data_IF_754734011931
#
_entry.id   IF_754734011931
#
_cell.length_a   1.000
_cell.length_b   1.000
_cell.length_c   1.000
_cell.angle_alpha   90.00
_cell.angle_beta   90.00
_cell.angle_gamma   90.00
#
_symmetry.space_group_name_H-M   'P 1'
#
loop_
_entity.id
_entity.type
_entity.pdbx_description
1 polymer ?
#
# COMPACT_ATOMS: atom_id res chain seq x y z
N UNK A 1 -23.74 27.46 -9.04
CA UNK A 1 -22.68 27.78 -7.73
C UNK A 1 -21.74 27.39 -7.67
N UNK A 2 -21.23 28.91 -6.84
CA UNK A 2 -19.54 29.02 -7.09
C UNK A 2 -18.93 28.47 -5.37
N UNK A 3 -18.70 26.86 -6.28
CA UNK A 3 -18.60 26.47 -4.87
C UNK A 3 -16.41 26.52 -4.79
N UNK A 4 -15.82 26.69 -3.63
CA UNK A 4 -14.71 26.47 -3.54
C UNK A 4 -13.59 25.37 -4.17
N UNK A 5 -12.91 25.36 -5.02
CA UNK A 5 -11.83 24.27 -5.59
C UNK A 5 -11.24 23.24 -4.34
N UNK A 6 -10.77 24.76 -3.78
CA UNK A 6 -9.55 24.16 -2.75
C UNK A 6 -10.40 23.47 -1.34
N UNK A 7 -11.88 22.93 -1.91
CA UNK A 7 -12.64 22.49 -0.44
C UNK A 7 -13.53 21.40 -1.22
N UNK A 8 -12.99 21.37 -2.55
CA UNK A 8 -13.43 20.07 -3.20
C UNK A 8 -12.89 18.65 -3.22
N UNK A 9 -12.78 17.61 -2.66
CA UNK A 9 -11.64 16.29 -2.38
C UNK A 9 -11.28 16.12 -3.68
N UNK A 10 -11.87 15.82 -4.42
CA UNK A 10 -11.54 15.30 -5.83
C UNK A 10 -10.64 16.47 -6.94
N UNK A 11 -10.30 17.90 -6.55
CA UNK A 11 -9.85 18.51 -7.30
C UNK A 11 -8.59 18.39 -7.28
N UNK A 12 -7.50 18.81 -8.07
CA UNK A 12 -5.69 18.77 -8.54
C UNK A 12 -5.47 19.82 -6.76
N UNK A 13 -6.20 21.18 -6.67
CA UNK A 13 -6.31 22.50 -6.07
C UNK A 13 -5.99 21.64 -4.30
N UNK A 14 -7.38 20.83 -4.08
CA UNK A 14 -7.69 20.50 -2.76
C UNK A 14 -6.34 19.51 -2.71
N UNK A 15 -6.04 18.44 -3.49
CA UNK A 15 -5.30 17.33 -3.18
C UNK A 15 -3.53 17.73 -2.87
N UNK A 16 -2.98 19.33 -3.34
CA UNK A 16 -1.98 19.77 -3.28
C UNK A 16 -2.03 20.58 -2.20
N UNK A 17 -3.04 21.58 -1.76
CA UNK A 17 -3.25 21.92 -0.64
C UNK A 17 -2.93 20.99 0.58
N UNK A 18 -3.95 19.99 0.86
CA UNK A 18 -4.03 18.68 1.32
C UNK A 18 -2.67 17.84 1.73
N UNK A 19 -1.55 17.98 1.15
CA UNK A 19 -0.33 17.42 1.10
C UNK A 19 -1.08 15.85 0.57
N UNK A 20 -1.85 15.75 0.09
CA UNK A 20 -1.96 14.66 -1.13
C UNK A 20 -1.18 14.25 -2.00
N UNK A 21 -0.36 15.23 -2.47
CA UNK A 21 -0.22 15.70 -3.83
C UNK A 21 2.13 15.79 -3.20
N UNK A 22 3.06 15.46 -4.20
CA UNK A 22 4.20 16.71 -4.06
C UNK A 22 3.75 17.84 -4.86
N UNK A 23 4.26 19.09 -4.08
CA UNK A 23 4.03 20.52 -4.62
C UNK A 23 5.48 21.09 -4.96
N UNK A 24 6.36 20.79 -4.12
CA UNK A 24 7.78 21.12 -3.62
C UNK A 24 8.63 20.14 -4.67
N UNK A 25 9.03 20.26 -5.39
CA UNK A 25 9.72 19.33 -6.48
C UNK A 25 10.52 20.30 -7.51
N UNK A 26 11.86 19.82 -8.17
CA UNK A 26 12.50 20.28 -9.05
C UNK A 26 11.97 20.23 -10.08
N UNK A 27 11.50 18.78 -10.24
CA UNK A 27 10.73 18.30 -11.70
C UNK A 27 10.00 19.57 -11.77
N UNK A 28 8.64 20.06 -11.07
CA UNK A 28 7.93 21.29 -11.40
C UNK A 28 8.10 22.49 -12.27
N UNK A 29 9.18 22.89 -11.67
CA UNK A 29 10.00 24.15 -12.02
C UNK A 29 10.18 24.29 -13.61
N UNK A 30 10.12 22.62 -14.57
CA UNK A 30 10.27 22.90 -16.02
C UNK A 30 9.64 23.12 -16.37
N UNK A 31 8.11 23.06 -15.55
CA UNK A 31 6.67 23.44 -16.84
C UNK A 31 6.38 24.80 -16.56
N UNK A 32 7.46 25.85 -16.39
CA UNK A 32 7.33 27.49 -16.10
C UNK A 32 7.06 27.68 -17.49
N UNK A 33 5.80 28.93 -17.33
CA UNK A 33 5.84 29.87 -18.36
C UNK A 33 6.83 30.63 -19.15
N UNK A 34 7.41 30.57 -20.02
CA UNK A 34 8.23 31.31 -20.81
C UNK A 34 7.61 32.42 -21.43
N UNK A 35 7.91 33.55 -21.01
CA UNK A 35 7.55 34.79 -21.87
C UNK A 35 8.88 35.87 -22.98
N UNK A 36 9.36 34.84 -23.02
CA UNK A 36 10.58 35.82 -24.16
C UNK A 36 10.33 34.44 -24.94
N UNK A 37 10.35 34.33 -26.55
CA UNK A 37 10.13 33.54 -27.48
C UNK A 37 11.83 33.51 -27.73
N UNK A 38 12.32 31.89 -28.26
CA UNK A 38 13.50 31.74 -28.97
C UNK A 38 13.36 31.07 -30.25
N UNK A 39 14.47 31.65 -30.65
CA UNK A 39 14.74 31.49 -32.43
C UNK A 39 14.47 29.77 -32.71
N UNK A 40 14.08 29.32 -33.39
CA UNK A 40 14.28 27.78 -33.58
C UNK A 40 15.66 27.53 -33.45
N UNK A 41 16.07 26.31 -33.39
CA UNK A 41 17.19 25.28 -33.45
C UNK A 41 17.26 23.65 -33.09
N UNK A 42 17.09 23.47 -34.19
CA UNK A 42 17.04 21.76 -34.11
C UNK A 42 17.71 21.12 -32.68
N UNK A 43 18.87 21.24 -32.55
CA UNK A 43 19.56 20.74 -31.52
C UNK A 43 19.19 21.06 -30.37
N UNK A 44 18.21 22.36 -29.81
CA UNK A 44 17.90 22.77 -28.58
C UNK A 44 16.53 21.91 -28.54
N UNK A 45 16.23 21.99 -29.74
CA UNK A 45 14.60 21.07 -29.55
C UNK A 45 14.80 19.67 -29.64
N UNK A 46 15.92 19.01 -30.11
CA UNK A 46 15.89 17.76 -29.68
C UNK A 46 16.29 16.91 -28.58
N UNK A 47 17.26 17.91 -28.03
CA UNK A 47 17.78 17.28 -26.41
C UNK A 47 16.37 18.10 -25.30
N UNK A 48 15.31 18.82 -25.86
CA UNK A 48 14.79 19.40 -24.86
C UNK A 48 13.38 18.05 -24.77
N UNK A 49 13.02 17.38 -26.25
CA UNK A 49 12.31 16.24 -26.74
C UNK A 49 12.69 14.85 -25.14
N UNK A 50 13.84 15.28 -25.63
CA UNK A 50 14.94 13.95 -24.87
C UNK A 50 14.75 14.18 -23.17
N UNK A 51 14.82 15.40 -22.60
CA UNK A 51 14.88 15.79 -21.33
C UNK A 51 13.75 16.02 -20.69
N UNK A 52 12.57 16.29 -21.49
CA UNK A 52 11.09 16.02 -21.07
C UNK A 52 10.82 14.05 -20.90
N UNK A 53 10.85 13.50 -21.31
CA UNK A 53 10.68 12.14 -21.08
C UNK A 53 11.40 11.76 -19.89
N UNK A 54 12.66 11.98 -19.84
CA UNK A 54 13.39 11.80 -18.73
C UNK A 54 12.93 12.60 -17.31
N UNK A 55 12.63 13.63 -17.49
CA UNK A 55 12.15 14.35 -16.39
C UNK A 55 10.81 13.84 -15.81
N UNK A 56 9.46 12.98 -16.91
CA UNK A 56 8.49 12.59 -16.74
C UNK A 56 8.38 11.56 -15.62
N UNK A 57 9.62 10.49 -16.18
CA UNK A 57 10.19 9.63 -15.53
C UNK A 57 10.74 9.65 -14.22
N UNK A 58 11.04 10.55 -13.77
CA UNK A 58 11.96 10.68 -12.33
C UNK A 58 10.49 11.15 -11.76
N UNK A 59 9.96 12.27 -12.74
CA UNK A 59 8.26 12.59 -11.33
C UNK A 59 7.62 11.59 -10.91
N UNK A 60 7.37 10.94 -12.17
CA UNK A 60 6.35 9.55 -11.58
C UNK A 60 7.18 9.03 -10.09
N UNK A 61 8.44 8.56 -10.21
CA UNK A 61 8.98 7.91 -9.61
C UNK A 61 9.11 8.38 -8.24
N UNK A 62 8.87 9.93 -7.82
CA UNK A 62 8.94 10.46 -7.07
C UNK A 62 7.55 10.50 -6.39
N UNK A 63 6.72 10.71 -7.11
CA UNK A 63 5.12 11.37 -7.15
C UNK A 63 4.95 9.51 -6.75
N UNK A 64 5.47 8.53 -6.75
CA UNK A 64 5.16 7.15 -6.27
C UNK A 64 5.87 6.96 -4.52
N UNK A 65 6.84 7.58 -4.70
CA UNK A 65 7.91 7.33 -3.43
C UNK A 65 7.33 8.04 -2.31
N UNK A 66 6.48 9.57 -2.52
CA UNK A 66 5.21 10.78 -1.79
C UNK A 66 4.14 9.55 -1.49
N UNK A 67 3.68 9.16 -2.58
CA UNK A 67 2.17 8.41 -2.12
C UNK A 67 2.80 7.39 -1.27
N UNK A 68 3.93 5.99 -1.30
CA UNK A 68 4.51 4.94 -0.67
C UNK A 68 4.28 5.38 0.84
N UNK A 69 5.09 6.75 1.17
CA UNK A 69 5.57 7.56 2.53
C UNK A 69 4.00 8.00 3.29
N UNK A 70 3.37 8.41 2.38
CA UNK A 70 2.09 8.95 2.91
C UNK A 70 0.80 7.68 3.17
N UNK A 71 0.79 6.37 2.32
CA UNK A 71 0.29 5.31 3.24
C UNK A 71 1.40 4.90 4.15
N UNK A 72 2.64 4.75 4.07
CA UNK A 72 3.03 4.56 5.54
C UNK A 72 2.43 3.93 6.89
N UNK A 73 2.07 3.24 7.35
CA UNK A 73 1.75 2.84 8.98
C UNK A 73 0.12 2.56 8.66
N UNK A 74 -0.40 2.51 7.48
CA UNK A 74 -2.46 2.10 7.08
C UNK A 74 -2.36 0.90 7.49
N UNK A 75 -1.32 0.12 7.11
CA UNK A 75 -1.23 -1.68 7.54
C UNK A 75 -1.40 -1.42 8.93
N UNK A 76 -0.50 -1.32 9.71
CA UNK A 76 -0.66 -1.50 10.80
C UNK A 76 -1.61 -0.65 11.74
N UNK A 77 -2.23 0.26 11.25
CA UNK A 77 -3.48 0.95 11.91
C UNK A 77 -4.33 0.46 11.16
N UNK A 78 -4.71 -0.75 10.06
CA UNK A 78 -5.82 -1.72 9.84
C UNK A 78 -5.88 -2.74 10.28
N UNK A 79 -4.17 -3.34 10.92
CA UNK A 79 -4.53 -4.83 11.53
C UNK A 79 -4.96 -3.94 13.02
N UNK A 80 -4.41 -3.16 13.91
CA UNK A 80 -5.06 -3.04 15.09
C UNK A 80 -6.62 -2.93 14.59
N UNK A 81 -7.18 -2.14 14.24
CA UNK A 81 -8.51 -2.21 14.00
C UNK A 81 -9.53 -3.53 13.56
N UNK A 82 -8.26 -4.53 12.95
CA UNK A 82 -8.98 -5.84 12.31
C UNK A 82 -9.17 -6.58 14.04
N UNK A 83 -7.82 -6.52 14.94
CA UNK A 83 -7.34 -7.21 15.74
C UNK A 83 -8.60 -6.35 16.65
N UNK A 84 -8.65 -5.27 16.82
CA UNK A 84 -10.19 -4.73 17.94
C UNK A 84 -11.39 -5.62 17.59
N UNK A 85 -11.73 -5.58 16.43
CA UNK A 85 -12.85 -6.37 15.96
C UNK A 85 -13.16 -7.72 15.72
N UNK A 86 -12.29 -8.46 15.47
CA UNK A 86 -12.43 -9.72 16.46
C UNK A 86 -12.42 -10.05 17.84
N UNK A 87 -11.77 -8.94 18.31
CA UNK A 87 -11.99 -9.30 19.64
C UNK A 87 -13.46 -8.58 19.96
N UNK A 88 -13.99 -7.68 19.31
CA UNK A 88 -15.35 -7.60 19.84
C UNK A 88 -16.42 -8.31 19.20
N UNK A 89 -16.20 -9.00 18.15
CA UNK A 89 -17.35 -10.06 17.17
C UNK A 89 -16.91 -11.30 17.75
N UNK A 90 -16.02 -11.81 18.44
CA UNK A 90 -15.69 -13.57 18.03
C UNK A 90 -16.47 -14.40 18.34
N UNK A 91 -17.92 -13.91 18.66
CA UNK A 91 -18.88 -14.87 18.50
C UNK A 91 -19.49 -15.34 16.97
N UNK A 92 -18.92 -14.48 15.94
CA UNK A 92 -18.91 -14.55 14.29
C UNK A 92 -18.40 -15.61 14.10
N UNK A 93 -17.57 -16.09 15.10
CA UNK A 93 -16.21 -16.85 14.06
C UNK A 93 -16.60 -18.33 14.82
N UNK A 94 -16.62 -19.25 13.39
CA UNK A 94 -16.17 -20.67 14.10
C UNK A 94 -15.09 -20.98 15.23
N UNK A 95 -15.93 -22.06 16.14
CA UNK A 95 -15.32 -22.21 17.08
C UNK A 95 -13.85 -23.05 16.65
N UNK A 96 -14.25 -24.08 15.79
CA UNK A 96 -13.12 -24.92 14.98
C UNK A 96 -12.34 -23.88 13.60
N UNK A 97 -11.41 -24.42 14.04
CA UNK A 97 -10.38 -23.80 12.77
C UNK A 97 -10.58 -24.81 11.61
N UNK A 98 -10.26 -24.17 10.48
CA UNK A 98 -10.83 -24.19 9.12
C UNK A 98 -10.32 -25.97 8.74
N UNK A 99 -8.62 -25.54 9.13
CA UNK A 99 -7.53 -26.59 9.15
C UNK A 99 -8.13 -27.97 9.50
N UNK A 100 -8.41 -27.21 10.85
CA UNK A 100 -9.12 -28.78 11.55
C UNK A 100 -10.57 -29.37 10.99
N UNK A 101 -11.15 -28.72 10.78
CA UNK A 101 -12.72 -28.79 9.66
C UNK A 101 -12.30 -30.13 8.89
N UNK A 102 -11.18 -29.49 7.68
CA UNK A 102 -10.52 -29.99 6.79
C UNK A 102 -10.26 -31.69 7.02
N UNK A 103 -9.29 -31.44 8.09
CA UNK A 103 -8.60 -32.53 8.70
C UNK A 103 -10.03 -34.25 9.01
N UNK A 104 -10.80 -33.60 9.66
CA UNK A 104 -11.94 -34.42 10.11
C UNK A 104 -12.81 -34.67 8.27
N UNK A 105 -13.07 -33.68 8.11
CA UNK A 105 -13.48 -34.58 6.61
C UNK A 105 -12.51 -35.54 5.70
N UNK A 106 -11.39 -35.11 5.86
CA UNK A 106 -10.48 -36.33 5.30
C UNK A 106 -10.38 -37.42 5.67
N UNK A 107 -10.81 -37.69 7.35
CA UNK A 107 -10.80 -38.65 8.16
C UNK A 107 -12.22 -39.81 8.08
N UNK A 108 -13.23 -39.07 7.26
CA UNK A 108 -14.28 -39.34 6.86
C UNK A 108 -15.48 -39.23 7.73
N UNK A 109 -15.34 -38.32 8.58
CA UNK A 109 -16.77 -37.60 9.70
C UNK A 109 -17.32 -36.76 8.90
N UNK A 110 -18.86 -37.23 9.02
CA UNK A 110 -20.09 -36.72 8.50
C UNK A 110 -19.77 -35.27 8.78
N UNK A 111 -20.60 -34.38 8.27
CA UNK A 111 -20.57 -32.58 8.68
C UNK A 111 -21.18 -32.56 9.57
N UNK A 112 -22.65 -33.19 9.86
CA UNK A 112 -23.39 -32.84 10.93
C UNK A 112 -22.71 -33.25 12.00
N UNK A 113 -21.60 -34.45 12.32
CA UNK A 113 -21.18 -34.34 13.27
C UNK A 113 -20.18 -33.77 13.76
N UNK A 114 -19.14 -33.09 12.81
CA UNK A 114 -18.65 -32.14 12.85
C UNK A 114 -19.32 -30.74 13.72
N UNK A 115 -20.61 -29.99 13.20
CA UNK A 115 -20.79 -29.04 13.90
C UNK A 115 -21.52 -29.80 15.15
N UNK A 116 -21.82 -30.60 15.32
CA UNK A 116 -22.31 -31.09 16.95
C UNK A 116 -20.73 -31.25 17.99
N UNK A 117 -19.97 -31.44 17.24
CA UNK A 117 -18.71 -31.18 17.97
C UNK A 117 -18.24 -29.55 18.16
N UNK A 118 -18.64 -28.80 16.95
CA UNK A 118 -18.07 -27.33 17.23
C UNK A 118 -19.02 -26.61 18.39
N UNK A 119 -20.41 -27.36 18.29
CA UNK A 119 -20.91 -26.81 19.70
C UNK A 119 -20.67 -27.44 21.00
N UNK A 120 -20.23 -28.34 20.78
CA UNK A 120 -20.14 -28.91 22.25
C UNK A 120 -18.48 -28.34 22.55
N UNK A 121 -17.73 -27.54 21.74
CA UNK A 121 -16.43 -27.19 22.01
C UNK A 121 -16.56 -25.81 23.38
N UNK A 122 -16.02 -25.64 24.22
CA UNK A 122 -15.98 -24.22 25.12
C UNK A 122 -15.69 -22.95 24.04
N UNK A 123 -15.87 -21.93 24.35
CA UNK A 123 -15.97 -20.62 23.95
C UNK A 123 -14.69 -20.45 24.54
N UNK A 124 -13.19 -20.75 24.43
CA UNK A 124 -11.83 -20.44 25.20
C UNK A 124 -11.64 -18.88 24.52
N UNK A 125 -11.34 -18.25 25.23
CA UNK A 125 -10.68 -16.75 24.56
C UNK A 125 -9.13 -17.16 24.61
N UNK A 126 -8.93 -18.23 23.23
CA UNK A 126 -7.51 -18.43 22.79
C UNK A 126 -6.99 -17.13 22.74
N UNK A 127 -5.45 -16.95 22.79
CA UNK A 127 -4.75 -15.81 22.63
C UNK A 127 -4.88 -15.69 20.77
N UNK A 128 -5.88 -14.79 20.24
CA UNK A 128 -6.04 -14.89 18.82
C UNK A 128 -5.01 -14.41 18.41
N UNK A 129 -4.42 -13.78 18.94
CA UNK A 129 -3.14 -12.71 18.18
C UNK A 129 -1.83 -13.96 18.47
N UNK A 130 -1.70 -14.75 17.29
CA UNK A 130 -0.16 -15.03 17.02
C UNK A 130 0.38 -13.81 16.49
N UNK A 131 1.81 -14.22 16.74
CA UNK A 131 3.24 -13.47 15.60
C UNK A 131 2.96 -13.15 14.27
N UNK A 132 2.53 -12.47 13.29
CA UNK A 132 2.49 -12.55 11.70
C UNK A 132 3.81 -13.51 11.08
N UNK A 133 3.23 -14.60 10.38
CA UNK A 133 4.52 -14.88 9.80
C UNK A 133 4.62 -14.02 8.19
N UNK A 134 5.78 -13.28 8.49
CA UNK A 134 6.35 -12.69 6.99
C UNK A 134 6.94 -13.78 6.26
N UNK A 135 6.43 -13.87 4.87
CA UNK A 135 6.94 -14.52 3.89
C UNK A 135 8.10 -13.89 3.51
N UNK A 136 9.05 -14.68 3.85
CA UNK A 136 10.10 -14.21 2.74
C UNK A 136 9.80 -15.17 1.35
N UNK A 137 10.91 -13.80 0.34
CA UNK A 137 10.88 -13.78 -1.23
C UNK A 137 12.86 -13.91 -1.10
N UNK A 138 13.03 -15.46 -1.61
CA UNK A 138 14.47 -15.32 -1.70
C UNK A 138 14.73 -14.94 -3.88
N UNK A 139 15.52 -13.84 -3.87
CA UNK A 139 15.67 -13.37 -5.25
C UNK A 139 16.78 -14.12 -5.31
N UNK A 140 16.87 -13.52 -6.82
CA UNK A 140 17.97 -14.41 -7.35
C UNK A 140 19.51 -14.38 -7.13
N UNK A 141 19.77 -13.22 -7.04
CA UNK A 141 21.37 -12.67 -6.42
C UNK A 141 21.29 -12.90 -4.46
N UNK A 142 20.66 -14.17 -3.94
CA UNK A 142 20.58 -15.00 -2.53
C UNK A 142 19.87 -13.48 -2.00
N UNK A 143 19.61 -12.40 -2.24
CA UNK A 143 18.76 -10.94 -1.26
C UNK A 143 17.55 -11.91 -0.81
N UNK A 144 16.75 -11.63 0.46
CA UNK A 144 15.87 -12.05 1.26
C UNK A 144 14.96 -10.94 0.77
N UNK A 145 13.64 -11.04 0.35
CA UNK A 145 12.81 -10.11 0.78
C UNK A 145 11.34 -10.66 1.42
N UNK A 146 11.67 -9.49 2.81
CA UNK A 146 9.88 -9.60 2.97
C UNK A 146 8.94 -8.82 2.42
N UNK A 147 8.05 -10.09 2.30
CA UNK A 147 6.43 -10.07 1.68
C UNK A 147 5.96 -9.34 2.88
N UNK A 148 5.60 -7.67 2.79
CA UNK A 148 5.05 -6.86 3.63
C UNK A 148 6.05 -6.00 4.50
N UNK A 149 6.92 -6.50 4.49
CA UNK A 149 8.05 -4.78 4.64
C UNK A 149 7.88 -4.57 3.24
N UNK A 150 7.61 -3.01 3.53
CA UNK A 150 7.97 -1.79 2.74
C UNK A 150 9.28 -1.48 3.19
N UNK A 151 10.11 -1.88 2.34
CA UNK A 151 11.03 -1.68 2.53
C UNK A 151 11.77 -0.04 2.53
N UNK A 152 11.72 0.21 3.29
CA UNK A 152 12.31 1.91 3.91
C UNK A 152 13.66 1.76 4.21
N UNK A 153 14.56 0.98 3.20
CA UNK A 153 15.83 0.64 3.11
C UNK A 153 15.99 1.80 1.38
N UNK A 154 16.17 2.78 1.86
CA UNK A 154 16.74 3.72 1.20
C UNK A 154 17.82 3.19 0.65
N UNK A 155 17.68 2.70 -0.57
CA UNK A 155 18.93 2.23 -1.20
C UNK A 155 19.59 3.94 -1.72
N UNK A 156 20.04 4.23 -1.25
CA UNK A 156 20.73 5.48 -0.93
C UNK A 156 22.08 5.10 -2.13
N UNK A 157 21.78 5.05 -3.39
CA UNK A 157 22.80 4.70 -4.23
C UNK A 157 24.46 6.20 -3.74
N UNK A 158 25.27 5.58 -3.11
CA UNK A 158 26.33 6.44 -2.87
C UNK A 158 27.20 6.65 -4.44
N UNK A 159 27.43 8.05 -4.41
CA UNK A 159 27.93 8.35 -5.57
C UNK A 159 27.71 7.93 -7.28
#
# INVERSE_FOLDING_TARGET
MKRNPRKLGWTKAYRKAAGKEMTVDSTLQFAQRRNVPVRYDRTLWEKTMQAMTRIQEIRQKRERAHYKRRMAGKRAHELAVDKKLVETHSHLLPRMRGSERRRLLEQGVDPEQIDQMEETLPTEKAKVHGKEKQRQRLRVDGGVEFVGENNNGMDMDSD
#
